data_IF_722600731160
#
_entry.id   IF_722600731160
#
_cell.length_a   1.000
_cell.length_b   1.000
_cell.length_c   1.000
_cell.angle_alpha   90.00
_cell.angle_beta   90.00
_cell.angle_gamma   90.00
#
_symmetry.space_group_name_H-M   'P 1'
#
loop_
_entity.id
_entity.type
_entity.pdbx_description
1 polymer ?
#
# COMPACT_ATOMS: atom_id res chain seq x y z
N UNK A 1 2.56 14.37 12.12
CA UNK A 1 2.97 13.65 11.20
C UNK A 1 2.41 13.89 10.08
N UNK A 2 3.16 13.64 9.15
CA UNK A 2 2.48 13.71 8.26
C UNK A 2 2.19 12.41 7.00
N UNK A 3 0.47 12.12 7.07
CA UNK A 3 -0.05 11.17 6.71
C UNK A 3 0.03 11.33 5.12
N UNK A 4 0.35 9.84 4.24
CA UNK A 4 0.07 10.04 3.13
C UNK A 4 -0.57 10.86 2.48
N UNK A 5 -1.94 11.23 2.46
CA UNK A 5 -2.51 12.07 1.92
C UNK A 5 -1.79 13.72 1.72
N UNK A 6 -0.98 13.79 2.81
CA UNK A 6 -0.15 15.04 3.17
C UNK A 6 1.09 15.18 2.41
N UNK A 7 1.60 13.69 2.21
CA UNK A 7 3.02 13.83 1.64
C UNK A 7 2.55 13.61 -0.12
N UNK A 8 1.28 13.39 -0.53
CA UNK A 8 0.66 13.06 -1.91
C UNK A 8 -0.09 14.58 -2.83
N UNK A 9 -0.33 15.57 -1.43
CA UNK A 9 -0.35 16.63 -2.11
C UNK A 9 -0.08 17.73 -2.77
N UNK A 10 1.34 16.96 -3.13
CA UNK A 10 2.45 17.81 -4.49
C UNK A 10 1.93 16.91 -5.71
N UNK A 11 0.96 16.44 -5.63
CA UNK A 11 0.71 15.28 -7.07
C UNK A 11 -0.73 15.62 -7.65
N UNK A 12 -0.53 15.77 -8.96
CA UNK A 12 -1.76 15.86 -9.55
C UNK A 12 -2.70 14.53 -9.42
N UNK A 13 -3.85 14.46 -8.63
CA UNK A 13 -4.84 13.65 -8.12
C UNK A 13 -5.80 13.88 -8.73
N UNK A 14 -6.17 12.84 -10.13
CA UNK A 14 -6.99 12.75 -10.97
C UNK A 14 -8.29 11.25 -10.70
N UNK A 15 -9.29 11.54 -10.27
CA UNK A 15 -10.37 10.59 -9.82
C UNK A 15 -11.16 9.91 -11.15
N UNK A 16 -10.65 8.69 -11.67
CA UNK A 16 -11.19 8.32 -12.43
C UNK A 16 -12.33 6.98 -12.32
N UNK A 17 -13.47 8.23 -12.23
CA UNK A 17 -14.82 7.64 -12.12
C UNK A 17 -15.67 8.02 -13.21
N UNK A 18 -15.93 6.82 -14.32
CA UNK A 18 -17.29 7.27 -15.28
C UNK A 18 -16.56 7.25 -16.51
N UNK A 19 -15.37 7.26 -17.45
CA UNK A 19 -15.77 7.39 -18.91
C UNK A 19 -15.99 5.85 -19.67
N UNK A 20 -17.28 6.44 -20.50
CA UNK A 20 -17.37 4.77 -21.24
C UNK A 20 -17.20 5.26 -22.81
N UNK A 21 -15.68 4.74 -23.14
CA UNK A 21 -15.47 4.59 -24.45
C UNK A 21 -13.76 3.91 -24.56
N UNK A 22 -13.54 2.90 -25.33
CA UNK A 22 -13.24 2.11 -26.42
C UNK A 22 -11.86 2.94 -26.39
N UNK A 23 -10.50 2.26 -25.80
CA UNK A 23 -9.44 1.80 -26.39
C UNK A 23 -8.56 0.93 -25.82
N UNK A 24 -7.68 -0.81 -26.01
CA UNK A 24 -6.87 -0.97 -25.51
C UNK A 24 -7.06 -1.24 -23.66
N UNK A 25 -8.11 -1.43 -23.07
CA UNK A 25 -7.27 -2.18 -21.44
C UNK A 25 -6.44 -3.54 -21.71
N UNK A 26 -5.58 -2.76 -20.92
CA UNK A 26 -4.59 -4.15 -21.31
C UNK A 26 -5.59 -4.99 -20.13
N UNK A 27 -6.21 -6.11 -20.32
CA UNK A 27 -6.85 -6.75 -19.61
C UNK A 27 -5.68 -8.00 -19.22
N UNK A 28 -4.50 -7.60 -18.36
CA UNK A 28 -3.96 -8.47 -17.72
C UNK A 28 -5.16 -9.21 -16.93
N UNK A 29 -5.54 -10.46 -17.15
CA UNK A 29 -6.55 -11.21 -16.39
C UNK A 29 -5.80 -10.91 -15.39
N UNK A 30 -7.19 -11.11 -14.15
CA UNK A 30 -7.48 -11.27 -13.18
C UNK A 30 -6.67 -12.35 -12.87
N UNK A 31 -5.62 -12.05 -12.09
CA UNK A 31 -4.96 -13.55 -11.62
C UNK A 31 -5.12 -13.17 -9.93
N UNK A 32 -6.75 -12.99 -10.07
CA UNK A 32 -7.12 -12.91 -8.27
C UNK A 32 -6.20 -14.60 -8.35
N UNK A 33 -5.10 -15.09 -7.90
CA UNK A 33 -4.55 -16.02 -7.52
C UNK A 33 -4.80 -15.95 -5.95
N UNK A 34 -5.48 -16.36 -5.60
CA UNK A 34 -5.29 -17.17 -3.99
C UNK A 34 -4.08 -18.08 -4.07
N UNK A 35 -3.11 -17.89 -4.11
CA UNK A 35 -2.04 -19.21 -4.19
C UNK A 35 -1.63 -19.36 -2.19
N UNK A 36 -2.84 -19.90 -2.38
CA UNK A 36 -2.90 -20.95 -0.66
C UNK A 36 -2.04 -21.85 -0.91
N UNK A 37 -0.63 -21.30 -1.26
CA UNK A 37 0.61 -21.94 -0.71
C UNK A 37 0.33 -22.77 0.42
N UNK A 38 0.41 -23.98 0.46
CA UNK A 38 0.67 -25.26 1.82
C UNK A 38 1.04 -24.37 2.91
N UNK A 39 0.46 -24.72 3.95
CA UNK A 39 0.40 -23.71 5.83
C UNK A 39 1.80 -23.64 5.88
N UNK A 40 2.32 -22.60 5.40
CA UNK A 40 3.28 -21.86 5.99
C UNK A 40 3.10 -20.87 6.88
N UNK A 41 4.07 -20.92 7.79
CA UNK A 41 4.34 -19.50 9.00
C UNK A 41 3.39 -18.19 8.07
N UNK A 42 2.90 -17.72 8.66
CA UNK A 42 2.19 -16.03 8.09
C UNK A 42 3.68 -14.89 7.92
N UNK A 43 4.65 -15.33 8.47
CA UNK A 43 6.03 -14.73 8.37
C UNK A 43 6.04 -15.38 6.83
N UNK A 44 6.46 -16.37 6.82
CA UNK A 44 6.96 -16.86 5.29
C UNK A 44 5.63 -16.60 4.24
N UNK A 45 4.55 -16.34 4.68
CA UNK A 45 3.42 -16.36 3.48
C UNK A 45 3.74 -14.71 2.87
N UNK A 46 3.97 -13.94 4.22
CA UNK A 46 4.35 -12.45 3.68
C UNK A 46 5.78 -11.94 2.95
N UNK A 47 6.92 -12.90 3.39
CA UNK A 47 8.33 -12.58 2.64
C UNK A 47 7.82 -12.96 1.37
N UNK A 48 7.05 -13.77 0.65
CA UNK A 48 6.48 -13.93 -0.73
C UNK A 48 6.07 -12.66 -1.35
N UNK A 49 4.96 -11.85 -0.75
CA UNK A 49 4.13 -10.93 -1.03
C UNK A 49 5.68 -9.83 -1.09
N UNK A 50 6.39 -9.25 -0.05
CA UNK A 50 7.08 -8.54 0.40
C UNK A 50 8.40 -8.66 -0.75
N UNK A 51 9.10 -9.73 -1.31
CA UNK A 51 9.65 -10.02 -2.67
C UNK A 51 9.27 -9.61 -3.76
N UNK A 52 7.46 -10.14 -3.99
CA UNK A 52 7.12 -9.82 -5.38
C UNK A 52 6.22 -8.47 -5.71
N UNK A 53 6.60 -7.63 -4.06
CA UNK A 53 6.39 -5.87 -4.20
C UNK A 53 7.72 -5.09 -4.93
N UNK A 54 8.77 -5.85 -4.68
CA UNK A 54 10.00 -5.43 -4.96
C UNK A 54 9.97 -5.53 -6.33
N UNK A 55 9.76 -6.93 -6.58
CA UNK A 55 9.84 -7.11 -8.52
C UNK A 55 8.79 -6.32 -9.38
N UNK A 56 7.27 -6.55 -8.53
CA UNK A 56 6.67 -5.67 -8.95
C UNK A 56 7.10 -4.11 -9.90
N UNK A 57 7.58 -3.24 -8.30
CA UNK A 57 8.37 -2.00 -8.46
C UNK A 57 9.46 -2.09 -9.65
N UNK A 58 9.67 -2.96 -10.01
CA UNK A 58 11.15 -2.99 -10.92
C UNK A 58 10.88 -3.34 -12.06
N UNK A 59 9.71 -3.89 -12.23
CA UNK A 59 9.07 -4.20 -13.83
C UNK A 59 8.09 -3.27 -14.08
N UNK A 60 7.48 -2.29 -13.50
CA UNK A 60 6.90 -1.65 -13.49
C UNK A 60 7.59 0.38 -14.61
N UNK A 61 8.86 -0.37 -14.19
CA UNK A 61 9.62 0.74 -15.27
C UNK A 61 9.98 0.53 -16.46
N UNK A 62 9.89 -0.26 -16.89
CA UNK A 62 10.39 -0.88 -18.23
C UNK A 62 8.97 -0.59 -19.34
N UNK A 63 7.67 -0.80 -18.74
CA UNK A 63 7.08 -0.48 -19.96
C UNK A 63 6.94 1.24 -20.06
N UNK A 64 7.43 2.00 -18.97
CA UNK A 64 7.12 3.10 -18.55
C UNK A 64 8.37 4.65 -19.34
N UNK A 65 9.77 3.29 -19.55
CA UNK A 65 10.81 3.18 -20.35
C UNK A 65 10.28 3.23 -21.89
N UNK A 66 9.65 2.22 -22.36
CA UNK A 66 9.18 2.26 -23.35
C UNK A 66 7.87 2.63 -24.13
N UNK A 67 7.02 3.08 -23.13
CA UNK A 67 6.48 4.12 -23.46
C UNK A 67 6.37 5.63 -24.09
N UNK A 68 8.05 6.13 -23.11
CA UNK A 68 9.07 7.29 -23.68
C UNK A 68 9.52 6.91 -24.81
N UNK A 69 10.24 6.03 -25.10
CA UNK A 69 11.19 5.97 -26.24
C UNK A 69 10.17 5.67 -27.61
N UNK A 70 8.90 5.14 -27.42
CA UNK A 70 7.96 5.05 -28.42
C UNK A 70 7.15 6.37 -29.14
N UNK A 71 7.89 7.61 -28.20
CA UNK A 71 7.27 9.13 -28.44
C UNK A 71 5.71 9.03 -28.50
N UNK A 72 5.22 8.11 -27.86
CA UNK A 72 4.12 7.90 -27.59
C UNK A 72 3.42 8.84 -26.74
N UNK A 73 2.64 10.03 -27.29
CA UNK A 73 1.58 11.47 -26.47
C UNK A 73 0.61 10.90 -25.55
N UNK A 74 1.16 11.05 -24.32
CA UNK A 74 -0.13 10.76 -23.11
C UNK A 74 0.78 10.79 -21.87
N UNK A 75 -0.18 10.28 -20.84
CA UNK A 75 0.33 9.74 -19.21
C UNK A 75 0.12 8.77 -19.08
N UNK A 76 0.86 8.19 -18.41
CA UNK A 76 1.58 6.51 -17.91
C UNK A 76 1.37 6.73 -16.34
N UNK A 77 0.53 5.57 -15.48
CA UNK A 77 0.69 4.89 -14.79
C UNK A 77 0.14 4.23 -14.07
N UNK A 78 0.48 3.68 -12.73
CA UNK A 78 -0.36 2.00 -12.24
C UNK A 78 -2.09 2.45 -11.45
N UNK A 79 -2.68 2.12 -11.19
CA UNK A 79 -3.65 2.40 -10.26
C UNK A 79 -3.36 1.66 -9.02
N UNK A 80 -3.08 2.56 -7.75
CA UNK A 80 -2.97 1.95 -6.57
C UNK A 80 -4.64 1.35 -6.03
N UNK A 81 -4.66 0.37 -4.51
CA UNK A 81 -6.02 0.04 -3.77
C UNK A 81 -5.53 0.56 -2.66
N UNK A 82 -6.65 0.18 -1.94
CA UNK A 82 -6.54 0.56 -0.60
C UNK A 82 -7.50 2.07 0.07
N UNK A 83 -7.02 1.78 1.46
CA UNK A 83 -8.23 3.42 1.98
C UNK A 83 -6.74 3.91 2.89
N UNK A 84 -7.09 5.23 2.89
CA UNK A 84 -6.60 5.68 4.60
C UNK A 84 -7.89 5.76 5.03
N UNK A 85 -7.75 4.85 6.48
CA UNK A 85 -8.74 4.83 7.51
C UNK A 85 -8.38 5.88 8.64
N UNK A 86 -9.30 5.96 9.01
CA UNK A 86 -9.12 7.18 11.02
C UNK A 86 -9.54 5.91 11.93
N UNK A 87 -8.08 6.54 12.57
CA UNK A 87 -8.01 5.90 14.32
C UNK A 87 -9.89 5.47 14.63
N UNK A 88 -10.02 4.38 15.29
CA UNK A 88 -11.14 3.58 16.28
C UNK A 88 -11.62 4.65 17.65
N UNK A 89 -10.53 4.94 18.20
CA UNK A 89 -10.65 5.08 19.29
C UNK A 89 -10.19 7.17 19.00
N UNK A 90 -10.96 8.32 19.17
CA UNK A 90 -10.78 9.28 18.92
C UNK A 90 -9.62 9.54 20.27
N UNK A 91 -8.08 10.16 19.70
CA UNK A 91 -7.20 10.84 20.28
C UNK A 91 -5.86 9.97 20.86
N UNK A 92 -6.77 8.24 20.53
CA UNK A 92 -5.56 7.09 21.10
C UNK A 92 -4.76 7.38 19.98
N UNK A 93 -3.28 7.11 20.98
CA UNK A 93 -2.37 7.15 19.95
C UNK A 93 -1.77 5.70 18.88
N UNK A 94 -2.22 4.75 20.07
CA UNK A 94 -2.27 3.31 19.25
C UNK A 94 -3.12 3.33 18.16
N UNK A 95 -4.15 3.34 17.87
CA UNK A 95 -5.08 3.25 16.77
C UNK A 95 -4.30 4.80 15.99
N UNK A 96 -4.06 5.52 16.25
CA UNK A 96 -3.11 6.78 15.29
C UNK A 96 -2.19 6.09 14.96
N UNK A 97 -0.81 5.55 15.18
CA UNK A 97 0.00 4.75 14.60
C UNK A 97 -0.73 3.15 13.89
N UNK A 98 -1.16 2.68 14.05
CA UNK A 98 -2.21 1.78 13.03
C UNK A 98 -2.77 2.44 12.07
N UNK A 99 -3.44 3.26 11.85
CA UNK A 99 -3.84 3.96 11.08
C UNK A 99 -2.04 3.73 9.85
N UNK A 100 -1.57 4.48 10.26
CA UNK A 100 -0.33 5.09 9.69
C UNK A 100 0.65 4.25 9.23
N UNK A 101 0.53 2.57 10.10
CA UNK A 101 1.32 1.61 9.15
C UNK A 101 0.07 0.95 8.54
N UNK A 102 -1.16 0.56 8.74
CA UNK A 102 -1.74 0.29 7.25
C UNK A 102 -1.99 1.19 5.99
N UNK A 103 -1.42 2.52 6.75
CA UNK A 103 -1.16 2.89 4.86
C UNK A 103 0.08 2.76 4.08
N UNK A 104 1.17 2.81 4.85
CA UNK A 104 2.46 2.38 5.19
C UNK A 104 2.38 1.33 4.02
N UNK A 105 2.17 -0.07 4.89
CA UNK A 105 1.75 -1.27 4.39
C UNK A 105 1.04 -1.90 2.87
N UNK A 106 -0.41 -0.88 3.00
CA UNK A 106 -0.90 -1.25 1.90
C UNK A 106 -1.07 -0.09 0.81
N UNK A 107 -0.60 1.02 0.85
CA UNK A 107 -0.45 1.97 -0.50
C UNK A 107 0.91 2.35 -0.06
N UNK A 108 1.96 2.70 0.77
CA UNK A 108 3.00 3.86 0.70
C UNK A 108 4.14 2.35 0.28
N UNK A 109 3.60 1.22 0.62
CA UNK A 109 4.93 0.18 -0.08
C UNK A 109 4.93 0.29 -1.35
N UNK A 110 4.03 0.96 -2.33
CA UNK A 110 4.18 0.82 -3.27
C UNK A 110 4.36 2.69 -4.13
N UNK A 111 3.42 3.01 -3.23
CA UNK A 111 3.20 4.97 -3.77
C UNK A 111 4.72 5.27 -2.92
N UNK A 112 5.20 5.70 -1.87
CA UNK A 112 6.39 6.43 -1.80
C UNK A 112 7.76 6.16 -2.83
N UNK A 113 7.55 5.00 -3.23
CA UNK A 113 8.94 5.00 -4.38
C UNK A 113 8.82 5.36 -5.46
N UNK A 114 7.57 5.37 -5.75
CA UNK A 114 7.33 6.06 -7.43
C UNK A 114 7.04 7.42 -7.47
N UNK A 115 6.12 8.42 -6.40
CA UNK A 115 5.51 9.32 -6.39
C UNK A 115 6.68 10.62 -5.08
N UNK A 116 7.28 9.90 -3.94
CA UNK A 116 7.72 10.98 -3.50
C UNK A 116 9.49 10.69 -3.07
N UNK A 117 9.64 9.66 -2.99
CA UNK A 117 10.98 9.40 -2.11
C UNK A 117 12.29 8.57 -2.81
N UNK A 118 11.52 7.15 -3.68
CA UNK A 118 12.81 7.01 -4.67
C UNK A 118 12.55 5.20 -3.74
N UNK A 119 12.29 5.37 -2.34
CA UNK A 119 12.54 4.22 -1.62
C UNK A 119 11.04 3.88 -0.93
N UNK A 120 10.51 2.71 -0.17
CA UNK A 120 10.01 2.46 0.91
C UNK A 120 9.58 2.94 1.80
N UNK A 121 8.67 3.18 2.57
CA UNK A 121 7.91 3.92 3.61
C UNK A 121 9.22 3.45 4.78
N UNK A 122 9.73 4.29 5.71
CA UNK A 122 10.61 3.98 6.89
C UNK A 122 9.83 2.96 8.05
N UNK A 123 8.92 3.05 8.09
CA UNK A 123 8.13 1.83 9.03
C UNK A 123 7.92 0.74 8.44
N UNK A 124 8.11 0.62 7.01
CA UNK A 124 8.36 -0.74 6.10
C UNK A 124 9.22 -1.15 6.52
N UNK A 125 10.52 -0.90 5.99
CA UNK A 125 11.93 -0.49 6.21
C UNK A 125 12.31 -0.99 7.39
N UNK A 126 11.89 -0.59 8.81
CA UNK A 126 12.25 -0.88 9.94
C UNK A 126 11.79 -2.36 10.23
N UNK A 127 10.25 -2.60 10.61
CA UNK A 127 9.80 -3.72 10.09
C UNK A 127 10.12 -4.65 9.83
N UNK A 128 10.88 -4.38 8.01
CA UNK A 128 11.16 -5.92 7.11
C UNK A 128 12.12 -5.87 7.25
N UNK A 129 12.93 -6.87 7.92
CA UNK A 129 14.43 -7.11 7.33
C UNK A 129 14.70 -7.19 5.61
N UNK A 130 15.90 -7.13 4.99
CA UNK A 130 16.34 -6.65 3.65
C UNK A 130 15.93 -8.32 3.47
N UNK A 131 16.11 -9.24 3.70
CA UNK A 131 15.91 -10.54 3.55
C UNK A 131 14.54 -10.65 3.17
N UNK A 132 13.42 -10.09 3.28
CA UNK A 132 12.21 -10.05 3.25
C UNK A 132 11.75 -8.69 2.40
N UNK A 133 12.38 -7.91 2.32
CA UNK A 133 12.51 -6.56 1.00
C UNK A 133 13.62 -6.21 1.08
N UNK A 134 13.71 -6.51 -0.09
CA UNK A 134 15.33 -6.27 -0.76
C UNK A 134 14.95 -4.50 -0.74
N UNK A 135 16.48 -3.82 -0.67
CA UNK A 135 16.49 -2.30 -0.54
C UNK A 135 16.86 -2.38 -2.14
N UNK A 136 16.02 -1.04 -2.50
CA UNK A 136 16.54 0.05 -4.09
C UNK A 136 17.86 0.78 -3.85
N UNK A 137 19.10 0.66 -4.72
CA UNK A 137 19.77 0.95 -5.44
C UNK A 137 19.74 2.45 -5.85
N UNK A 138 20.42 3.10 -5.61
CA UNK A 138 20.31 4.64 -6.00
C UNK A 138 19.98 4.86 -7.13
N UNK A 139 19.98 4.10 -7.76
CA UNK A 139 19.94 3.75 -9.50
C UNK A 139 18.71 3.72 -9.48
N UNK A 140 17.87 2.16 -9.78
CA UNK A 140 16.53 1.75 -8.87
C UNK A 140 15.40 2.86 -8.52
N UNK A 141 16.30 3.92 -7.49
CA UNK A 141 15.35 4.40 -6.72
C UNK A 141 14.89 6.03 -7.81
N UNK A 142 16.05 6.39 -8.94
CA UNK A 142 15.83 7.31 -9.79
C UNK A 142 14.95 7.01 -10.49
N UNK A 143 15.32 5.44 -11.09
CA UNK A 143 14.53 5.36 -12.33
C UNK A 143 12.56 5.02 -11.51
N UNK A 144 12.41 4.60 -10.38
CA UNK A 144 10.81 4.74 -9.56
C UNK A 144 10.62 6.09 -9.65
N UNK A 145 11.41 7.02 -9.09
CA UNK A 145 10.86 8.61 -9.33
C UNK A 145 10.06 9.29 -10.66
N UNK A 146 10.63 8.18 -11.56
CA UNK A 146 10.14 9.13 -12.80
C UNK A 146 9.22 8.06 -13.80
N UNK A 147 9.02 7.23 -13.00
CA UNK A 147 7.73 5.75 -13.37
C UNK A 147 6.26 6.02 -13.60
N UNK A 148 5.82 7.48 -12.95
CA UNK A 148 4.58 7.62 -13.33
C UNK A 148 4.15 9.49 -13.78
N UNK A 149 3.33 9.22 -14.07
CA UNK A 149 2.99 11.03 -14.38
C UNK A 149 1.77 11.60 -13.42
N UNK A 150 1.22 10.35 -13.01
CA UNK A 150 -0.20 10.87 -12.21
C UNK A 150 -0.46 10.00 -11.36
N UNK A 151 -1.35 10.45 -10.49
CA UNK A 151 -1.25 9.71 -9.02
C UNK A 151 -3.24 8.97 -9.07
N UNK A 152 -3.23 7.59 -9.48
CA UNK A 152 -4.62 7.04 -9.49
C UNK A 152 -5.06 5.83 -8.44
N UNK A 153 -5.89 5.99 -7.69
CA UNK A 153 -6.34 4.90 -7.11
C UNK A 153 -7.88 4.14 -7.17
N UNK A 154 -8.14 3.19 -6.33
CA UNK A 154 -9.02 2.48 -6.18
C UNK A 154 -9.80 2.96 -4.91
N UNK A 155 -10.93 4.09 -4.62
CA UNK A 155 -11.11 4.16 -3.55
C UNK A 155 -12.20 3.31 -3.57
N UNK A 156 -12.66 2.06 -3.36
CA UNK A 156 -13.61 1.39 -2.67
C UNK A 156 -14.60 1.44 -1.49
N UNK A 157 -13.93 2.09 -0.67
CA UNK A 157 -13.87 1.73 0.69
C UNK A 157 -12.95 2.60 1.82
N UNK A 158 -13.81 2.81 3.09
CA UNK A 158 -12.72 3.12 4.20
C UNK A 158 -12.95 2.45 5.18
N UNK A 159 -12.49 2.48 6.54
CA UNK A 159 -12.95 1.64 7.83
C UNK A 159 -12.06 2.51 8.91
N UNK A 160 -12.21 2.47 10.01
CA UNK A 160 -11.28 2.32 11.49
C UNK A 160 -10.23 1.81 11.23
N UNK A 161 -9.08 2.08 11.68
CA UNK A 161 -8.53 1.11 12.38
C UNK A 161 -8.21 1.39 14.00
N UNK A 162 -8.01 -0.04 14.70
CA UNK A 162 -7.57 -0.14 15.39
C UNK A 162 -6.34 -0.33 15.91
N UNK A 163 -5.82 -0.83 17.00
CA UNK A 163 -3.99 -1.54 17.32
C UNK A 163 -4.86 -2.48 17.89
N UNK A 164 -3.89 -3.85 17.89
CA UNK A 164 -3.97 -4.83 18.77
C UNK A 164 -4.45 -4.93 19.93
N UNK A 165 -5.32 -5.77 20.22
CA UNK A 165 -5.24 -5.33 21.89
C UNK A 165 -4.88 -6.00 22.86
N UNK A 166 -3.62 -6.81 22.29
CA UNK A 166 -2.59 -6.86 23.09
C UNK A 166 -1.62 -5.73 23.22
N UNK A 167 -1.85 -4.67 22.54
CA UNK A 167 -1.05 -3.69 22.27
C UNK A 167 0.29 -3.63 20.98
N UNK A 168 -0.12 -2.64 20.52
CA UNK A 168 0.97 -2.08 18.82
C UNK A 168 2.61 -2.96 19.44
N UNK A 169 3.07 -2.94 20.28
CA UNK A 169 4.43 -3.50 20.09
C UNK A 169 4.42 -4.46 20.55
N UNK A 170 3.70 -5.16 21.20
CA UNK A 170 3.62 -7.14 21.26
C UNK A 170 3.07 -7.71 19.95
N UNK A 171 2.53 -7.20 19.24
CA UNK A 171 2.40 -7.11 17.71
C UNK A 171 3.70 -6.96 16.66
N UNK A 172 3.95 -5.64 16.56
CA UNK A 172 6.02 -5.39 15.79
C UNK A 172 6.50 -5.90 16.09
N UNK A 173 6.94 -6.63 17.29
CA UNK A 173 7.92 -7.55 18.01
C UNK A 173 8.05 -8.87 17.68
N UNK A 174 6.60 -9.21 17.03
CA UNK A 174 6.57 -10.71 16.89
C UNK A 174 5.92 -10.68 15.41
N UNK A 175 6.77 -11.36 14.99
CA UNK A 175 6.56 -11.83 13.51
C UNK A 175 5.46 -13.00 13.02
N UNK A 176 5.38 -13.66 14.52
CA UNK A 176 4.41 -14.66 14.28
C UNK A 176 2.51 -13.84 15.23
N UNK A 177 2.74 -13.41 15.19
CA UNK A 177 1.45 -12.49 15.34
C UNK A 177 0.83 -12.11 14.77
N UNK A 178 -0.72 -12.42 14.76
CA UNK A 178 -1.65 -12.42 13.85
C UNK A 178 -2.00 -11.25 12.72
N UNK A 179 -1.94 -10.27 13.44
CA UNK A 179 -2.20 -9.17 12.63
C UNK A 179 -0.62 -8.05 12.01
N UNK A 180 0.35 -8.65 12.38
CA UNK A 180 2.02 -8.89 11.58
C UNK A 180 2.00 -8.77 10.50
N UNK A 181 2.38 -7.98 9.20
CA UNK A 181 3.08 -6.55 9.46
C UNK A 181 2.69 -5.31 10.11
N UNK A 182 1.48 -5.12 9.31
CA UNK A 182 0.78 -3.74 9.45
C UNK A 182 0.46 -3.69 10.79
N UNK A 183 0.33 -4.69 11.55
CA UNK A 183 0.00 -4.44 13.26
C UNK A 183 -1.41 -3.60 13.14
N UNK A 184 -2.92 -3.65 12.33
CA UNK A 184 -4.25 -2.99 12.72
C UNK A 184 -4.89 -4.09 12.57
N UNK A 185 -6.43 -3.35 13.23
CA UNK A 185 -7.19 -4.17 13.13
C UNK A 185 -8.36 -3.38 12.36
N UNK A 186 -9.09 -3.83 11.20
CA UNK A 186 -9.68 -3.00 10.50
C UNK A 186 -11.25 -3.16 11.10
N UNK A 187 -11.72 -1.99 11.86
CA UNK A 187 -13.49 -2.23 12.34
C UNK A 187 -14.51 -0.68 11.39
N UNK A 188 -15.53 -2.12 10.71
CA UNK A 188 -16.52 -1.56 9.96
C UNK A 188 -17.16 -0.43 10.19
N UNK A 189 -17.87 0.40 9.70
CA UNK A 189 -18.33 1.86 9.84
C UNK A 189 -19.85 0.43 10.74
N UNK A 190 -20.26 0.62 11.06
CA UNK A 190 -21.51 0.08 11.83
C UNK A 190 -22.46 1.26 11.76
N UNK A 191 -23.70 1.04 11.00
CA UNK A 191 -25.22 1.62 11.46
C UNK A 191 -25.33 1.44 12.99
N UNK A 192 -26.25 2.76 13.67
CA UNK A 192 -26.27 2.93 14.83
C UNK A 192 -27.46 1.60 15.29
N UNK A 193 -27.72 0.98 14.40
CA UNK A 193 -28.64 -0.30 14.67
C UNK A 193 -28.11 -1.46 15.05
N UNK A 194 -26.84 -1.49 14.96
CA UNK A 194 -25.33 -2.28 15.53
C UNK A 194 -24.49 -2.01 16.20
N UNK A 195 -25.05 -0.82 17.38
CA UNK A 195 -24.00 -0.67 18.23
C UNK A 195 -23.39 -1.80 18.95
N UNK A 196 -22.08 -2.08 18.81
CA UNK A 196 -21.61 -2.60 19.35
C UNK A 196 -21.29 -2.33 20.86
N UNK A 197 -21.71 -2.58 22.05
CA UNK A 197 -22.03 -2.63 23.31
C UNK A 197 -19.96 -2.28 22.99
N UNK A 198 -19.91 -1.07 24.28
CA UNK A 198 -18.40 -0.58 24.42
C UNK A 198 -18.07 0.57 23.95
N UNK A 199 -18.89 1.93 24.28
CA UNK A 199 -18.01 3.08 24.64
C UNK A 199 -17.87 3.09 25.44
#
# INVERSE_FOLDING_TARGET
MDLLPQRLSKIVTRSILGTPSTNLDLVVRNIQGSFQCYPRPRSQQFNGRALLFYHVLKHMVEPVKAFREMNITGEIAFKNNDYVGTPWRKGNTEDIAAVERHVAFQIGIFSDPVYTTGDGPQIVKDTLPPDFLPRFTEGEQKDLLSSADFYATNAYRTFFNAAPLDGLDACVNNTAHPNWPTCNIQVAYTSPSQTQAGQ
#
